data_IF_381527886257
#
_entry.id   IF_381527886257
#
_cell.length_a   1.000
_cell.length_b   1.000
_cell.length_c   1.000
_cell.angle_alpha   90.00
_cell.angle_beta   90.00
_cell.angle_gamma   90.00
#
_symmetry.space_group_name_H-M   'P 1'
#
loop_
_entity.id
_entity.type
_entity.pdbx_description
1 polymer ?
#
# COMPACT_ATOMS: atom_id res chain seq x y z
N UNK A 1 35.46 -24.82 15.18
CA UNK A 1 34.92 -23.93 15.46
C UNK A 1 34.76 -22.75 14.42
N UNK A 2 36.07 -22.37 13.14
CA UNK A 2 35.88 -21.20 12.50
C UNK A 2 34.18 -22.29 11.61
N UNK A 3 33.77 -23.01 11.45
CA UNK A 3 32.38 -23.33 10.91
C UNK A 3 31.12 -22.86 10.91
N UNK A 4 30.86 -22.99 12.79
CA UNK A 4 29.67 -22.04 13.58
C UNK A 4 29.86 -20.81 13.53
N UNK A 5 30.80 -19.67 13.24
CA UNK A 5 31.39 -18.58 13.59
C UNK A 5 30.73 -18.00 12.13
N UNK A 6 30.73 -18.89 11.23
CA UNK A 6 30.43 -18.09 9.57
C UNK A 6 28.51 -18.61 9.74
N UNK A 7 28.51 -19.64 10.28
CA UNK A 7 26.50 -19.69 10.01
C UNK A 7 25.90 -18.70 10.67
N UNK A 8 26.76 -18.19 11.85
CA UNK A 8 26.08 -17.30 12.65
C UNK A 8 26.42 -15.86 12.02
N UNK A 9 26.94 -15.35 11.67
CA UNK A 9 27.67 -14.35 10.50
C UNK A 9 26.66 -14.10 9.56
N UNK A 10 26.64 -15.16 8.96
CA UNK A 10 25.44 -15.56 8.01
C UNK A 10 23.67 -15.09 8.30
N UNK A 11 23.58 -15.92 9.15
CA UNK A 11 21.96 -15.47 9.69
C UNK A 11 21.84 -14.23 10.43
N UNK A 12 23.19 -13.49 10.91
CA UNK A 12 22.87 -12.14 11.39
C UNK A 12 22.94 -10.93 9.77
N UNK A 13 23.19 -11.41 8.89
CA UNK A 13 22.94 -10.70 7.80
C UNK A 13 21.66 -10.69 7.45
N UNK A 14 21.61 -11.69 7.20
CA UNK A 14 19.88 -12.01 6.73
C UNK A 14 18.54 -11.30 7.47
N UNK A 15 19.16 -11.11 8.89
CA UNK A 15 17.91 -10.63 9.86
C UNK A 15 17.67 -9.42 9.54
N UNK A 16 18.67 -8.54 9.05
CA UNK A 16 18.84 -7.02 8.51
C UNK A 16 18.01 -6.94 7.66
N UNK A 17 17.77 -7.57 6.53
CA UNK A 17 17.01 -7.66 5.42
C UNK A 17 14.87 -7.14 6.18
N UNK A 18 14.85 -6.64 7.13
CA UNK A 18 13.71 -6.08 7.62
C UNK A 18 13.49 -4.50 6.38
N UNK A 19 12.82 -5.13 5.24
CA UNK A 19 13.11 -4.71 3.77
C UNK A 19 12.16 -3.11 4.16
N UNK A 20 12.88 -2.09 4.02
CA UNK A 20 12.43 -0.63 3.81
C UNK A 20 11.36 -0.70 3.25
N UNK A 21 10.46 0.06 3.73
CA UNK A 21 8.91 -0.19 2.85
C UNK A 21 9.02 0.21 1.64
N UNK A 22 9.17 -0.92 0.66
CA UNK A 22 9.10 -0.34 -1.11
C UNK A 22 8.75 0.56 -1.26
N UNK A 23 8.86 1.87 -1.31
CA UNK A 23 8.38 3.23 -1.32
C UNK A 23 8.45 3.57 -2.89
N UNK A 24 7.27 3.03 -3.58
CA UNK A 24 7.08 2.80 -5.07
C UNK A 24 7.15 4.22 -5.31
N UNK A 25 7.75 5.12 -6.09
CA UNK A 25 7.69 6.19 -6.59
C UNK A 25 6.54 6.59 -6.94
N UNK A 26 5.86 7.78 -6.85
CA UNK A 26 5.07 8.19 -7.05
C UNK A 26 4.21 8.27 -8.38
N UNK A 27 5.07 8.61 -9.81
CA UNK A 27 4.29 8.33 -10.68
C UNK A 27 4.58 6.67 -11.41
N UNK A 28 5.30 5.96 -10.81
CA UNK A 28 5.54 4.85 -10.61
C UNK A 28 3.79 4.22 -10.77
N UNK A 29 3.54 4.55 -9.36
CA UNK A 29 2.21 4.29 -8.50
C UNK A 29 0.92 4.18 -9.22
N UNK A 30 0.82 6.04 -9.98
CA UNK A 30 -0.14 6.57 -11.17
C UNK A 30 0.03 5.58 -12.20
N UNK A 31 1.00 5.41 -12.85
CA UNK A 31 1.24 4.52 -14.08
C UNK A 31 0.78 2.83 -13.73
N UNK A 32 0.83 2.06 -12.77
CA UNK A 32 0.60 1.27 -12.11
C UNK A 32 -1.11 1.00 -12.09
N UNK A 33 -1.60 1.69 -11.03
CA UNK A 33 -2.76 1.72 -11.04
C UNK A 33 -4.04 1.49 -11.89
N UNK A 34 -5.25 0.93 -11.89
CA UNK A 34 -6.35 0.40 -12.52
C UNK A 34 -7.07 1.44 -12.83
N UNK A 35 -7.09 2.27 -11.33
CA UNK A 35 -8.09 3.87 -11.66
C UNK A 35 -7.64 4.71 -10.87
N UNK A 36 -7.75 5.77 -11.02
CA UNK A 36 -7.31 7.09 -10.87
C UNK A 36 -8.36 8.10 -10.33
N UNK A 37 -8.33 9.02 -9.80
CA UNK A 37 -10.06 9.80 -9.38
C UNK A 37 -9.92 11.03 -8.61
N UNK A 38 -10.48 11.67 -8.97
CA UNK A 38 -10.60 12.76 -7.92
C UNK A 38 -11.82 12.61 -6.81
N UNK A 39 -12.24 12.94 -5.73
CA UNK A 39 -13.39 13.06 -4.75
C UNK A 39 -13.12 13.27 -3.60
N UNK A 40 -13.98 12.89 -2.80
CA UNK A 40 -13.85 13.61 -1.54
C UNK A 40 -14.24 12.40 -0.59
N UNK A 41 -13.93 12.19 0.80
CA UNK A 41 -14.26 11.04 1.55
C UNK A 41 -15.78 11.78 1.73
N UNK A 42 -17.01 10.57 2.16
CA UNK A 42 -18.36 10.98 2.20
C UNK A 42 -18.64 10.73 3.75
N UNK A 43 -18.04 9.00 3.64
CA UNK A 43 -17.92 8.83 5.06
C UNK A 43 -16.86 7.75 5.49
N UNK A 44 -16.89 7.14 7.00
CA UNK A 44 -15.36 6.96 7.73
C UNK A 44 -16.22 5.82 8.50
N UNK A 45 -15.76 4.68 8.26
CA UNK A 45 -16.59 3.26 8.80
C UNK A 45 -15.25 2.79 10.06
N UNK A 46 -15.30 3.51 10.99
CA UNK A 46 -14.10 2.79 11.80
C UNK A 46 -14.18 1.78 12.60
N UNK A 47 -15.71 1.14 12.54
CA UNK A 47 -15.56 -0.45 13.14
C UNK A 47 -15.48 -1.11 11.69
N UNK A 48 -15.92 -0.94 10.68
CA UNK A 48 -14.98 -2.14 9.67
C UNK A 48 -14.27 -1.47 8.73
N UNK A 49 -13.63 -0.55 9.19
CA UNK A 49 -12.18 -0.21 8.51
C UNK A 49 -12.20 0.41 7.09
N UNK A 50 -13.57 0.92 6.77
CA UNK A 50 -13.76 1.01 5.56
C UNK A 50 -14.43 2.53 5.20
N UNK A 51 -14.10 3.53 4.26
CA UNK A 51 -14.35 5.02 4.05
C UNK A 51 -15.46 4.26 2.76
N UNK A 52 -16.45 5.44 2.67
CA UNK A 52 -16.96 5.82 1.38
C UNK A 52 -16.37 6.96 0.40
N UNK A 53 -16.29 6.99 -0.33
CA UNK A 53 -15.13 7.83 -1.75
C UNK A 53 -16.20 8.06 -2.79
N UNK A 54 -16.92 9.52 -2.40
CA UNK A 54 -17.33 10.05 -4.02
C UNK A 54 -16.49 10.74 -4.64
N UNK A 55 -16.80 10.34 -6.22
CA UNK A 55 -15.81 10.90 -7.16
C UNK A 55 -16.60 12.13 -8.08
N UNK A 56 -15.96 12.53 -8.17
CA UNK A 56 -16.01 14.08 -9.03
C UNK A 56 -15.29 13.85 -10.08
N UNK A 57 -13.98 12.85 -10.72
CA UNK A 57 -13.42 13.31 -11.62
C UNK A 57 -12.63 12.10 -12.12
N UNK A 58 -12.89 11.42 -12.94
CA UNK A 58 -11.92 10.26 -13.76
C UNK A 58 -10.69 10.62 -14.17
N UNK A 59 -9.80 10.22 -13.72
CA UNK A 59 -8.31 10.92 -14.43
C UNK A 59 -8.28 9.21 -15.01
N UNK A 60 -7.97 8.42 -14.80
CA UNK A 60 -8.25 6.79 -15.38
C UNK A 60 -8.67 5.72 -14.92
N UNK A 61 -9.20 4.59 -15.35
CA UNK A 61 -10.29 3.96 -15.56
C UNK A 61 -11.60 4.69 -15.37
N UNK A 62 -13.09 3.48 -14.98
CA UNK A 62 -14.26 4.28 -14.91
C UNK A 62 -14.59 3.26 -13.83
N UNK A 63 -15.58 3.78 -13.01
CA UNK A 63 -16.30 2.72 -11.83
C UNK A 63 -17.30 3.73 -12.01
N UNK A 64 -18.18 3.11 -10.61
CA UNK A 64 -19.32 3.71 -10.24
C UNK A 64 -18.99 5.27 -9.70
N UNK A 65 -19.50 5.92 -9.50
CA UNK A 65 -19.37 7.49 -8.67
C UNK A 65 -19.52 7.66 -7.40
N UNK A 66 -19.74 6.70 -6.80
CA UNK A 66 -19.83 6.06 -5.22
C UNK A 66 -19.23 4.78 -5.00
N UNK A 67 -17.69 4.83 -4.18
CA UNK A 67 -16.88 3.48 -3.98
C UNK A 67 -16.43 3.58 -3.12
N UNK A 68 -16.55 2.03 -2.34
CA UNK A 68 -16.57 1.75 -1.04
C UNK A 68 -14.87 1.20 -0.52
N UNK A 69 -13.72 2.01 -0.14
CA UNK A 69 -12.57 1.90 0.01
C UNK A 69 -12.04 1.08 1.60
N UNK A 70 -11.39 0.20 1.60
CA UNK A 70 -11.35 -0.80 2.57
C UNK A 70 -9.69 0.09 3.25
N UNK A 71 -9.63 0.78 4.09
CA UNK A 71 -8.52 1.05 5.09
C UNK A 71 -7.39 -0.13 5.12
N UNK A 72 -5.98 0.60 5.39
CA UNK A 72 -5.10 -0.04 5.21
C UNK A 72 -4.97 -0.08 7.12
N UNK A 73 -4.78 -1.77 6.87
CA UNK A 73 -4.56 -2.16 8.59
C UNK A 73 -2.94 -1.90 8.34
N UNK A 74 -2.60 -1.57 9.24
CA UNK A 74 -0.62 -1.65 9.47
C UNK A 74 -0.36 -2.97 9.67
#
# INVERSE_FOLDING_TARGET
MKTLVLIVLFSAFTSNLKGKKKVVPYPVAICKADLVVVGEIASVSSSVLEYDFQITEFIKGKSEQKITVAMWAD
#
